data_IF_622927371987
#
_entry.id   IF_622927371987
#
_cell.length_a   1.000
_cell.length_b   1.000
_cell.length_c   1.000
_cell.angle_alpha   90.00
_cell.angle_beta   90.00
_cell.angle_gamma   90.00
#
_symmetry.space_group_name_H-M   'P 1'
#
loop_
_entity.id
_entity.type
_entity.pdbx_description
1 polymer ?
#
# COMPACT_ATOMS: atom_id res chain seq x y z
N UNK A 1 -40.81 -27.60 0.31
CA UNK A 1 -41.63 -27.69 -1.56
C UNK A 1 -42.94 -26.71 -1.11
N UNK A 2 -42.58 -25.35 -1.60
CA UNK A 2 -43.71 -24.22 -1.91
C UNK A 2 -42.79 -23.43 -2.47
N UNK A 3 -42.51 -23.10 -3.78
CA UNK A 3 -42.97 -22.43 -5.27
C UNK A 3 -42.85 -21.26 -4.73
N UNK A 4 -41.57 -20.79 -5.13
CA UNK A 4 -41.69 -19.63 -6.94
C UNK A 4 -42.32 -18.55 -7.11
N UNK A 5 -41.81 -17.77 -7.93
CA UNK A 5 -41.87 -16.48 -8.76
C UNK A 5 -42.66 -15.59 -8.15
N UNK A 6 -41.61 -14.70 -8.44
CA UNK A 6 -42.23 -13.13 -8.78
C UNK A 6 -41.02 -11.58 -8.32
N UNK A 7 -40.38 -11.70 -9.06
CA UNK A 7 -40.76 -10.83 -10.59
C UNK A 7 -40.19 -9.48 -10.61
N UNK A 8 -39.29 -9.34 -11.30
CA UNK A 8 -38.93 -8.06 -11.85
C UNK A 8 -38.66 -6.82 -11.36
N UNK A 9 -37.65 -5.81 -11.78
CA UNK A 9 -37.14 -4.54 -11.23
C UNK A 9 -35.66 -4.11 -11.18
N UNK A 10 -35.41 -3.59 -12.43
CA UNK A 10 -34.30 -2.84 -12.36
C UNK A 10 -32.83 -2.77 -11.87
N UNK A 11 -31.80 -2.70 -12.42
CA UNK A 11 -31.41 -2.21 -13.76
C UNK A 11 -30.20 -2.88 -14.66
N UNK A 12 -29.80 -2.02 -15.54
CA UNK A 12 -28.44 -2.10 -16.79
C UNK A 12 -27.99 -1.62 -15.70
N UNK A 13 -26.89 -2.04 -14.87
CA UNK A 13 -25.81 -1.19 -14.98
C UNK A 13 -24.84 -1.45 -16.68
N UNK A 14 -25.29 -1.34 -17.45
CA UNK A 14 -24.39 -1.35 -18.72
C UNK A 14 -24.05 0.20 -18.71
N UNK A 15 -23.03 0.42 -19.12
CA UNK A 15 -22.32 1.83 -19.64
C UNK A 15 -21.92 2.85 -18.23
N UNK A 16 -20.63 3.33 -18.23
CA UNK A 16 -20.11 3.84 -17.37
C UNK A 16 -19.30 4.19 -16.43
N UNK A 17 -18.23 3.20 -16.11
CA UNK A 17 -17.40 3.08 -15.53
C UNK A 17 -15.73 3.53 -16.27
N UNK A 18 -15.96 3.76 -17.48
CA UNK A 18 -14.93 4.16 -18.52
C UNK A 18 -14.41 5.72 -17.90
N UNK A 19 -15.06 6.36 -17.73
CA UNK A 19 -14.67 7.52 -16.96
C UNK A 19 -14.29 7.92 -15.71
N UNK A 20 -14.79 7.07 -14.45
CA UNK A 20 -14.09 7.12 -13.49
C UNK A 20 -12.61 6.84 -12.72
N UNK A 21 -12.30 5.87 -13.66
CA UNK A 21 -11.01 5.21 -13.83
C UNK A 21 -10.15 6.30 -14.01
N UNK A 22 -10.42 6.69 -15.15
CA UNK A 22 -9.59 7.68 -15.60
C UNK A 22 -9.32 8.93 -14.75
N UNK A 23 -10.55 9.11 -14.38
CA UNK A 23 -9.83 10.77 -12.97
C UNK A 23 -9.29 10.18 -12.33
N UNK A 24 -9.40 9.23 -11.36
CA UNK A 24 -8.80 8.56 -9.89
C UNK A 24 -7.25 8.52 -10.48
N UNK A 25 -7.29 7.95 -11.79
CA UNK A 25 -5.34 7.59 -12.47
C UNK A 25 -5.03 9.08 -12.29
N UNK A 26 -5.61 9.98 -13.41
CA UNK A 26 -5.13 11.33 -13.50
C UNK A 26 -4.94 12.11 -12.69
N UNK A 27 -5.30 12.28 -11.54
CA UNK A 27 -5.20 12.67 -10.70
C UNK A 27 -3.98 12.44 -9.84
N UNK A 28 -4.19 11.10 -9.93
CA UNK A 28 -2.92 10.78 -8.87
C UNK A 28 -1.67 10.78 -9.47
N UNK A 29 -1.51 10.83 -11.01
CA UNK A 29 -0.21 11.19 -12.37
C UNK A 29 -0.15 12.68 -11.76
N UNK A 30 -1.57 13.53 -11.56
CA UNK A 30 -0.82 14.99 -11.85
C UNK A 30 -0.41 15.56 -10.35
N UNK A 31 -0.81 14.65 -9.21
CA UNK A 31 -0.12 15.02 -7.96
C UNK A 31 1.36 14.44 -8.11
N UNK A 32 1.45 13.40 -8.10
CA UNK A 32 3.13 12.48 -8.80
C UNK A 32 3.85 14.04 -9.45
N UNK A 33 3.67 14.55 -10.75
CA UNK A 33 4.33 15.43 -11.53
C UNK A 33 4.34 16.96 -10.68
N UNK A 34 3.12 17.20 -10.02
CA UNK A 34 3.64 18.40 -9.40
C UNK A 34 4.25 17.71 -7.66
N UNK A 35 4.67 17.06 -7.65
CA UNK A 35 5.55 16.29 -6.18
C UNK A 35 7.23 16.38 -6.94
N UNK A 36 7.46 15.97 -7.93
CA UNK A 36 8.48 15.54 -9.30
C UNK A 36 8.97 17.39 -8.98
N UNK A 37 8.43 17.99 -9.48
CA UNK A 37 8.43 19.84 -9.82
C UNK A 37 8.64 20.12 -8.72
N UNK A 38 7.91 19.90 -7.67
CA UNK A 38 8.05 20.64 -6.21
C UNK A 38 9.64 20.03 -5.14
N UNK A 39 9.81 18.91 -5.71
CA UNK A 39 11.24 18.48 -5.84
C UNK A 39 12.47 18.97 -6.81
N UNK A 40 12.06 19.30 -7.85
CA UNK A 40 13.30 20.19 -8.56
C UNK A 40 13.12 21.70 -8.68
N UNK A 41 11.90 21.99 -7.67
CA UNK A 41 11.93 23.81 -7.65
C UNK A 41 12.34 23.58 -5.63
N UNK A 42 12.67 22.81 -5.14
CA UNK A 42 12.84 22.84 -3.34
C UNK A 42 13.44 23.88 -2.61
N UNK A 43 13.67 25.61 -3.61
CA UNK A 43 13.62 26.69 -2.75
C UNK A 43 12.07 27.14 -2.80
N UNK A 44 11.36 26.80 -3.78
CA UNK A 44 10.25 27.75 -3.95
C UNK A 44 9.13 26.74 -2.99
N UNK A 45 9.32 25.22 -2.90
CA UNK A 45 8.63 24.50 -2.45
C UNK A 45 8.65 24.89 -0.77
N UNK A 46 9.94 24.99 -0.28
CA UNK A 46 10.51 25.64 0.78
C UNK A 46 9.87 26.79 1.42
N UNK A 47 9.84 28.19 0.19
CA UNK A 47 9.21 29.07 0.87
C UNK A 47 7.58 28.68 0.86
N UNK A 48 6.84 28.24 0.14
CA UNK A 48 5.50 28.05 -0.09
C UNK A 48 5.28 27.32 0.77
N UNK A 49 5.64 25.92 1.70
CA UNK A 49 5.67 25.54 2.78
C UNK A 49 5.91 26.76 4.31
N UNK A 50 6.54 27.54 4.06
CA UNK A 50 6.91 28.43 5.59
C UNK A 50 5.61 29.34 5.49
N UNK A 51 5.24 29.98 4.49
CA UNK A 51 4.12 30.89 4.49
C UNK A 51 2.63 30.14 4.71
N UNK A 52 2.57 28.94 4.31
CA UNK A 52 1.37 27.80 4.34
C UNK A 52 1.30 27.49 6.34
N UNK A 53 2.69 27.57 6.35
CA UNK A 53 2.99 26.83 7.90
C UNK A 53 3.09 28.11 8.99
N UNK A 54 2.91 29.26 8.22
CA UNK A 54 2.40 30.67 8.98
C UNK A 54 1.57 30.65 9.14
N UNK A 55 0.69 30.47 9.11
CA UNK A 55 -0.97 30.31 8.72
C UNK A 55 -1.72 29.41 9.90
N UNK A 56 -1.23 28.75 10.14
CA UNK A 56 -1.73 27.46 11.10
C UNK A 56 -0.87 27.60 12.35
N UNK A 57 -0.97 28.24 13.38
CA UNK A 57 -0.04 28.66 14.57
C UNK A 57 -0.07 27.40 16.02
N UNK A 58 -1.12 26.26 15.46
CA UNK A 58 -1.12 25.10 15.94
C UNK A 58 0.06 24.07 15.82
N UNK A 59 1.15 24.53 14.43
CA UNK A 59 2.11 22.96 14.06
C UNK A 59 3.71 24.01 14.16
N UNK A 60 5.03 23.24 15.20
CA UNK A 60 6.00 23.89 15.03
C UNK A 60 6.51 24.03 13.95
N UNK A 61 6.50 25.55 13.09
CA UNK A 61 7.47 25.51 11.97
C UNK A 61 8.41 24.85 11.25
N UNK A 62 9.23 25.01 12.19
CA UNK A 62 10.94 24.33 12.31
C UNK A 62 10.74 22.66 11.99
N UNK A 63 10.10 22.19 12.97
CA UNK A 63 9.85 20.67 12.94
C UNK A 63 9.00 19.82 11.62
N UNK A 64 8.21 20.89 11.44
CA UNK A 64 7.47 20.28 9.46
C UNK A 64 8.47 20.72 8.42
N UNK A 65 9.27 21.81 8.89
CA UNK A 65 9.63 22.61 7.79
C UNK A 65 11.01 21.44 7.13
N UNK A 66 11.38 20.92 8.77
CA UNK A 66 13.08 19.97 8.32
C UNK A 66 12.45 18.65 7.82
N UNK A 67 11.26 18.19 7.91
CA UNK A 67 10.72 17.27 7.39
C UNK A 67 10.17 17.24 6.52
N UNK A 68 9.97 18.35 4.98
CA UNK A 68 9.49 19.12 4.59
C UNK A 68 10.84 18.74 3.28
N UNK A 69 11.74 19.42 4.12
CA UNK A 69 13.32 19.55 3.25
C UNK A 69 13.87 17.97 3.30
N UNK A 70 13.95 17.36 3.81
CA UNK A 70 14.35 15.31 4.08
C UNK A 70 13.43 15.10 3.06
N UNK A 71 12.06 15.17 2.77
CA UNK A 71 10.97 14.52 1.67
C UNK A 71 11.21 15.05 0.91
N UNK A 72 12.25 16.06 0.06
CA UNK A 72 11.95 16.75 -0.98
C UNK A 72 13.59 16.48 -1.37
N UNK A 73 14.33 15.64 -0.07
CA UNK A 73 15.47 15.67 -0.50
C UNK A 73 15.75 13.59 -0.96
N UNK A 74 14.83 13.00 -0.32
CA UNK A 74 14.11 11.81 -0.88
C UNK A 74 13.78 11.75 -2.18
N UNK A 75 13.09 13.00 -2.57
CA UNK A 75 12.37 13.06 -4.06
C UNK A 75 13.43 13.26 -5.13
N UNK A 76 14.62 14.14 -4.82
CA UNK A 76 15.58 14.96 -5.55
C UNK A 76 16.07 13.52 -6.24
N UNK A 77 16.68 12.49 -5.78
CA UNK A 77 17.39 11.56 -6.02
C UNK A 77 16.14 11.13 -7.83
N UNK A 78 15.02 10.96 -7.62
CA UNK A 78 13.82 10.83 -8.72
C UNK A 78 13.75 12.02 -9.45
N UNK A 79 14.49 13.22 -9.34
CA UNK A 79 14.33 14.51 -10.93
C UNK A 79 15.61 14.08 -11.46
N UNK A 80 17.06 13.24 -11.22
CA UNK A 80 17.41 12.24 -12.16
C UNK A 80 16.23 11.66 -13.41
N UNK A 81 16.48 11.69 -14.31
CA UNK A 81 15.74 11.26 -15.15
C UNK A 81 15.90 9.26 -15.13
N UNK A 82 17.61 9.02 -14.80
CA UNK A 82 17.91 7.73 -15.00
C UNK A 82 17.22 6.84 -13.60
N UNK A 83 17.68 7.50 -12.67
CA UNK A 83 17.21 7.31 -11.77
C UNK A 83 15.46 7.18 -11.31
N UNK A 84 15.29 7.73 -11.91
CA UNK A 84 13.49 7.85 -11.79
C UNK A 84 12.91 6.80 -13.14
N UNK A 85 13.64 6.53 -14.29
CA UNK A 85 13.34 5.60 -14.93
C UNK A 85 13.65 3.94 -14.27
N UNK A 86 14.91 4.01 -14.10
CA UNK A 86 15.01 2.62 -13.25
C UNK A 86 14.25 2.53 -12.00
N UNK A 87 13.61 3.82 -11.07
CA UNK A 87 12.60 3.08 -9.87
C UNK A 87 11.61 2.72 -10.94
N UNK A 88 10.49 3.95 -11.70
CA UNK A 88 9.70 2.71 -12.60
C UNK A 88 9.92 1.34 -12.92
N UNK A 89 11.13 1.40 -13.93
CA UNK A 89 11.25 -0.17 -14.27
C UNK A 89 11.04 -1.11 -12.61
N UNK A 90 11.89 -0.83 -11.54
CA UNK A 90 11.96 -1.85 -10.54
C UNK A 90 10.38 -1.59 -9.99
N UNK A 91 9.49 -1.07 -9.96
CA UNK A 91 8.10 -0.70 -9.36
C UNK A 91 7.16 -1.73 -10.45
N UNK A 92 7.70 -1.66 -11.92
CA UNK A 92 6.74 -2.42 -12.91
C UNK A 92 7.09 -3.82 -12.62
N UNK A 93 8.42 -4.29 -12.17
CA UNK A 93 8.85 -5.43 -12.55
C UNK A 93 8.31 -5.84 -10.79
N UNK A 94 8.00 -5.14 -10.00
CA UNK A 94 7.87 -5.59 -8.49
C UNK A 94 5.98 -6.01 -8.51
N UNK A 95 5.53 -4.92 -9.34
CA UNK A 95 3.84 -5.19 -9.50
C UNK A 95 3.10 -6.36 -10.60
N UNK A 96 4.13 -6.65 -11.45
CA UNK A 96 3.51 -7.22 -12.45
C UNK A 96 3.28 -8.80 -11.73
N UNK A 97 4.51 -9.37 -10.93
CA UNK A 97 4.26 -10.84 -10.17
C UNK A 97 2.69 -11.00 -9.48
N UNK A 98 2.97 -9.47 -8.49
CA UNK A 98 1.62 -9.58 -7.82
C UNK A 98 0.20 -9.65 -8.55
N UNK A 99 0.08 -9.08 -9.19
CA UNK A 99 -1.20 -8.56 -10.52
C UNK A 99 -1.36 -10.17 -10.61
N UNK A 100 -0.37 -11.20 -11.28
CA UNK A 100 0.19 -12.00 -11.82
C UNK A 100 -0.90 -12.94 -10.73
N UNK A 101 -0.03 -12.79 -9.33
CA UNK A 101 -0.82 -13.95 -8.22
C UNK A 101 -2.02 -13.64 -8.15
N UNK A 102 -2.38 -12.10 -7.92
CA UNK A 102 -4.02 -12.00 -7.69
C UNK A 102 -4.81 -12.80 -8.68
N UNK A 103 -4.59 -12.47 -10.33
CA UNK A 103 -4.86 -13.04 -11.56
C UNK A 103 -5.60 -14.73 -11.31
N UNK A 104 -4.31 -15.52 -11.05
CA UNK A 104 -4.39 -17.07 -10.71
C UNK A 104 -4.88 -17.38 -9.57
N UNK A 105 -4.95 -16.66 -8.47
CA UNK A 105 -5.53 -16.58 -7.24
C UNK A 105 -7.00 -16.65 -7.03
N UNK A 106 -7.77 -15.48 -8.20
CA UNK A 106 -9.00 -15.43 -8.22
C UNK A 106 -9.38 -16.44 -9.11
N UNK A 107 -8.67 -17.03 -10.49
CA UNK A 107 -9.02 -18.21 -11.14
C UNK A 107 -8.97 -19.09 -10.27
N UNK A 108 -8.12 -19.62 -9.54
CA UNK A 108 -8.14 -20.71 -8.20
C UNK A 108 -9.47 -20.90 -7.37
N UNK A 109 -10.36 -20.00 -6.83
CA UNK A 109 -11.54 -19.77 -6.41
C UNK A 109 -12.80 -19.54 -7.42
N UNK A 110 -12.14 -20.11 -8.47
CA UNK A 110 -13.36 -20.55 -9.57
C UNK A 110 -14.36 -19.49 -9.99
N UNK A 111 -13.25 -17.80 -9.85
CA UNK A 111 -13.41 -17.09 -10.44
C UNK A 111 -13.58 -16.53 -11.65
N UNK A 112 -13.92 -15.67 -12.41
CA UNK A 112 -13.42 -15.52 -14.06
C UNK A 112 -12.94 -13.97 -14.07
N UNK A 113 -11.90 -13.55 -13.54
CA UNK A 113 -10.96 -12.23 -13.35
C UNK A 113 -10.51 -11.67 -14.84
N UNK A 114 -11.02 -10.13 -14.68
CA UNK A 114 -10.25 -9.45 -16.13
C UNK A 114 -9.17 -8.83 -15.53
N UNK A 115 -7.82 -8.53 -16.20
CA UNK A 115 -6.37 -7.97 -15.79
C UNK A 115 -6.74 -6.89 -15.08
N UNK A 116 -7.98 -5.80 -15.42
CA UNK A 116 -8.54 -4.55 -14.79
C UNK A 116 -8.93 -5.08 -13.27
N UNK A 117 -9.84 -6.28 -13.40
CA UNK A 117 -10.48 -6.84 -12.08
C UNK A 117 -9.40 -7.11 -10.62
N UNK A 118 -8.41 -7.85 -11.50
CA UNK A 118 -6.63 -8.42 -10.72
C UNK A 118 -6.39 -7.02 -9.99
N UNK A 119 -5.58 -6.38 -11.02
CA UNK A 119 -5.61 -4.66 -10.97
C UNK A 119 -6.25 -4.25 -9.90
N UNK A 120 -7.41 -3.84 -9.69
CA UNK A 120 -8.20 -2.89 -9.24
C UNK A 120 -8.34 -3.63 -7.88
N UNK A 121 -8.41 -4.84 -7.27
CA UNK A 121 -8.71 -5.93 -5.86
C UNK A 121 -6.89 -5.84 -5.65
N UNK A 122 -6.03 -5.65 -6.20
CA UNK A 122 -4.39 -5.28 -6.09
C UNK A 122 -4.29 -3.64 -5.40
N UNK A 123 -5.12 -2.63 -6.23
CA UNK A 123 -5.24 -1.71 -5.56
C UNK A 123 -5.78 -1.80 -3.96
N UNK A 124 -6.99 -2.21 -3.41
CA UNK A 124 -7.50 -2.20 -2.89
C UNK A 124 -7.16 -2.65 -1.07
N UNK A 125 -6.46 -3.59 -1.68
CA UNK A 125 -5.15 -3.99 -0.80
C UNK A 125 -4.62 -3.48 -0.30
N UNK A 126 -3.61 -3.03 -1.37
CA UNK A 126 -2.80 -1.56 -0.89
C UNK A 126 -3.06 -0.82 -0.03
N UNK A 127 -4.62 -0.06 -0.26
CA UNK A 127 -4.93 0.74 0.35
C UNK A 127 -5.52 0.20 1.82
N UNK A 128 -5.54 -0.92 2.12
CA UNK A 128 -6.46 -1.97 3.06
C UNK A 128 -5.10 -1.76 3.76
N UNK A 129 -3.92 -2.32 3.31
CA UNK A 129 -2.60 -2.12 3.87
C UNK A 129 -2.38 -0.84 4.72
N UNK A 130 -2.31 0.33 4.18
CA UNK A 130 -1.44 1.13 4.26
C UNK A 130 -2.13 2.10 5.67
N UNK A 131 -3.90 1.34 6.68
CA UNK A 131 -4.11 2.04 7.67
C UNK A 131 -3.82 0.83 8.75
N UNK A 132 -2.34 0.57 8.85
CA UNK A 132 -2.22 -0.35 10.16
C UNK A 132 -2.68 -0.13 11.31
N UNK A 133 -3.86 -0.75 11.27
CA UNK A 133 -4.95 -1.05 13.00
C UNK A 133 -4.65 -2.18 13.17
N UNK A 134 -4.31 -3.54 12.87
CA UNK A 134 -4.34 -4.79 13.12
C UNK A 134 -2.82 -5.57 13.36
N UNK A 135 -2.34 -6.18 14.41
CA UNK A 135 -1.25 -6.97 14.33
C UNK A 135 -1.43 -8.09 12.53
N UNK A 136 -0.30 -8.45 11.98
CA UNK A 136 -0.57 -9.49 10.69
C UNK A 136 -1.90 -8.66 9.74
N UNK A 137 -2.38 -7.90 9.71
CA UNK A 137 -3.27 -7.29 8.67
C UNK A 137 -4.54 -8.02 8.84
N UNK A 138 -4.93 -8.75 9.94
CA UNK A 138 -5.92 -9.74 9.84
C UNK A 138 -7.65 -8.37 10.11
N UNK A 139 -8.42 -9.11 9.50
CA UNK A 139 -9.51 -8.02 9.58
C UNK A 139 -9.26 -6.89 8.04
N UNK A 140 -8.53 -6.11 8.50
CA UNK A 140 -8.42 -4.76 7.35
C UNK A 140 -8.49 -5.74 5.86
N UNK A 141 -7.43 -5.85 5.45
CA UNK A 141 -7.48 -7.00 4.33
C UNK A 141 -8.35 -7.50 3.56
N UNK A 142 -8.79 -8.59 4.49
CA UNK A 142 -10.08 -9.47 4.42
C UNK A 142 -11.08 -8.28 4.16
N UNK A 143 -11.43 -7.12 5.02
CA UNK A 143 -12.77 -6.13 4.53
C UNK A 143 -12.47 -5.35 3.08
N UNK A 144 -11.22 -5.54 2.67
CA UNK A 144 -10.89 -3.95 1.65
C UNK A 144 -10.75 -5.20 -0.08
N UNK A 145 -10.49 -6.47 0.03
CA UNK A 145 -10.27 -7.47 -0.72
C UNK A 145 -11.91 -7.73 -0.81
N UNK A 146 -12.74 -8.28 0.02
CA UNK A 146 -14.15 -8.46 -0.22
C UNK A 146 -14.73 -7.34 -0.41
N UNK A 147 -14.60 -5.96 -0.15
CA UNK A 147 -15.42 -5.03 -0.07
C UNK A 147 -14.87 -4.69 -1.47
N UNK A 148 -14.29 -4.31 -2.59
CA UNK A 148 -13.59 -4.45 -3.96
C UNK A 148 -14.12 -5.76 -4.50
N UNK A 149 -14.15 -7.13 -4.17
CA UNK A 149 -15.11 -8.09 -5.03
C UNK A 149 -16.19 -7.73 -5.18
N UNK A 150 -16.84 -7.59 -4.07
CA UNK A 150 -18.43 -7.16 -3.79
C UNK A 150 -19.31 -5.89 -4.55
N UNK A 151 -18.48 -5.26 -5.20
CA UNK A 151 -18.55 -3.79 -5.67
C UNK A 151 -18.55 -4.18 -7.24
N UNK A 152 -17.27 -5.12 -7.76
CA UNK A 152 -17.59 -5.74 -8.71
C UNK A 152 -18.53 -6.82 -9.08
N UNK A 153 -19.36 -7.08 -7.95
CA UNK A 153 -20.71 -7.69 -8.53
C UNK A 153 -20.54 -9.64 -8.30
N UNK A 154 -19.03 -9.71 -7.85
CA UNK A 154 -18.45 -11.43 -7.64
C UNK A 154 -19.51 -11.95 -6.61
N UNK A 155 -19.23 -13.48 -6.33
CA UNK A 155 -20.07 -14.10 -5.06
C UNK A 155 -19.36 -14.01 -4.07
N UNK A 156 -20.08 -13.67 -3.40
CA UNK A 156 -19.49 -13.56 -1.79
C UNK A 156 -19.20 -14.69 -1.00
N UNK A 157 -18.94 -15.66 -1.06
CA UNK A 157 -18.33 -17.07 -0.86
C UNK A 157 -17.10 -17.44 -1.46
N UNK A 158 -17.28 -17.03 -2.88
CA UNK A 158 -15.61 -17.20 -3.98
C UNK A 158 -14.75 -15.76 -3.20
N UNK A 159 -15.22 -14.65 -2.99
CA UNK A 159 -14.55 -13.73 -2.13
C UNK A 159 -13.75 -13.54 -1.67
N UNK A 160 -14.66 -13.93 -0.41
CA UNK A 160 -14.26 -14.52 1.17
C UNK A 160 -12.99 -15.43 0.73
N UNK A 161 -13.50 -16.37 -0.17
CA UNK A 161 -12.45 -17.30 -0.23
C UNK A 161 -11.35 -17.04 -0.79
N UNK A 162 -11.27 -16.48 -1.61
CA UNK A 162 -9.76 -15.41 -2.43
C UNK A 162 -9.23 -14.47 -1.19
N UNK A 163 -9.80 -13.83 -0.20
CA UNK A 163 -9.35 -13.05 0.78
C UNK A 163 -8.40 -13.85 1.83
N UNK A 164 -9.43 -14.61 2.32
CA UNK A 164 -8.92 -16.10 3.35
C UNK A 164 -7.29 -16.77 2.63
N UNK A 165 -7.49 -17.14 1.49
CA UNK A 165 -6.42 -17.98 0.48
C UNK A 165 -5.43 -17.36 0.69
N UNK A 166 -5.16 -15.86 -0.09
CA UNK A 166 -4.73 -14.90 -0.68
C UNK A 166 -3.56 -14.62 0.72
N UNK A 167 -4.59 -14.54 1.67
CA UNK A 167 -3.46 -13.48 3.00
C UNK A 167 -3.43 -14.81 3.61
N UNK A 168 -3.60 -16.13 3.99
CA UNK A 168 -3.25 -17.37 4.36
C UNK A 168 -1.80 -17.44 3.67
N UNK A 169 -1.72 -17.91 2.37
CA UNK A 169 -0.63 -17.96 1.65
C UNK A 169 0.19 -16.80 1.42
N UNK A 170 0.59 -15.46 1.76
CA UNK A 170 0.93 -14.35 1.75
C UNK A 170 1.93 -14.36 2.98
N UNK A 171 0.88 -14.51 4.12
CA UNK A 171 1.62 -15.08 5.50
C UNK A 171 2.41 -15.75 5.26
N UNK A 172 2.40 -17.37 5.18
CA UNK A 172 3.12 -18.05 5.19
C UNK A 172 4.12 -18.19 4.45
N UNK A 173 4.19 -17.89 3.41
CA UNK A 173 5.55 -17.18 2.20
C UNK A 173 6.63 -15.80 3.01
N UNK A 174 5.92 -15.20 3.83
CA UNK A 174 6.95 -13.96 4.23
C UNK A 174 7.55 -14.86 5.61
N UNK A 175 6.86 -15.50 6.46
CA UNK A 175 7.26 -16.10 7.78
C UNK A 175 8.06 -17.30 7.26
N UNK A 176 7.88 -18.41 6.12
CA UNK A 176 9.10 -19.04 5.75
C UNK A 176 10.31 -18.35 5.34
N UNK A 177 10.03 -17.32 4.65
CA UNK A 177 11.17 -16.54 4.21
C UNK A 177 11.81 -15.45 5.11
N UNK A 178 10.99 -15.45 6.21
CA UNK A 178 11.64 -14.87 7.25
C UNK A 178 12.73 -15.72 8.08
N UNK A 179 12.10 -17.28 8.25
CA UNK A 179 12.76 -18.12 9.29
C UNK A 179 14.62 -18.39 8.53
N UNK A 180 13.68 -19.09 6.97
CA UNK A 180 15.13 -18.74 5.77
C UNK A 180 16.10 -18.25 6.41
N UNK A 181 15.90 -16.37 6.28
CA UNK A 181 16.29 -15.52 6.72
C UNK A 181 17.30 -15.52 7.88
N UNK A 182 16.35 -15.84 8.79
CA UNK A 182 17.08 -15.59 10.15
C UNK A 182 18.31 -16.91 10.55
N UNK A 183 17.36 -17.83 10.20
CA UNK A 183 18.84 -19.10 10.06
C UNK A 183 19.75 -18.73 9.42
N UNK A 184 20.10 -18.40 8.57
CA UNK A 184 20.88 -17.80 7.59
C UNK A 184 21.92 -16.61 8.33
N UNK A 185 21.14 -16.09 9.24
CA UNK A 185 22.26 -14.82 10.02
C UNK A 185 22.73 -15.24 11.18
N UNK A 186 22.58 -16.64 11.72
CA UNK A 186 22.88 -17.41 12.90
C UNK A 186 22.69 -16.52 14.08
N UNK A 187 22.28 -15.98 14.12
CA UNK A 187 21.48 -15.09 15.30
C UNK A 187 20.32 -15.72 15.83
N UNK A 188 21.18 -16.14 17.51
CA UNK A 188 19.53 -16.71 18.47
C UNK A 188 19.07 -15.70 18.85
N UNK A 189 18.26 -16.00 19.30
CA UNK A 189 16.98 -15.08 20.05
C UNK A 189 17.36 -14.92 21.04
N UNK A 190 18.11 -15.30 21.99
CA UNK A 190 18.96 -14.65 23.25
C UNK A 190 19.99 -13.16 22.34
N UNK A 191 20.96 -13.40 21.71
CA UNK A 191 21.28 -12.85 20.90
C UNK A 191 20.45 -11.14 20.91
N UNK A 192 19.29 -11.09 19.85
CA UNK A 192 18.66 -10.40 19.84
C UNK A 192 18.11 -9.68 21.35
N UNK A 193 18.23 -10.42 22.39
CA UNK A 193 17.27 -9.98 23.60
C UNK A 193 18.65 -9.22 24.13
N UNK A 194 19.52 -9.92 24.50
CA UNK A 194 20.65 -9.30 24.74
C UNK A 194 21.08 -7.74 24.44
N UNK A 195 21.16 -7.76 22.80
CA UNK A 195 21.44 -6.89 22.14
C UNK A 195 20.65 -5.39 22.71
N UNK A 196 19.34 -5.69 22.64
CA UNK A 196 18.39 -4.92 22.58
C UNK A 196 18.52 -4.38 24.20
N UNK A 197 19.01 -5.41 25.42
CA UNK A 197 18.84 -4.54 26.46
C UNK A 197 20.21 -4.13 26.77
N UNK A 198 20.93 -4.20 26.16
CA UNK A 198 22.32 -3.14 26.10
C UNK A 198 22.14 -1.78 25.69
N UNK A 199 21.46 -1.99 24.38
CA UNK A 199 21.16 -0.53 23.66
C UNK A 199 19.98 -0.23 24.97
N UNK A 200 19.63 -0.94 25.71
CA UNK A 200 18.32 0.23 26.47
C UNK A 200 19.19 0.51 27.94
N UNK A 201 20.14 0.29 28.45
CA UNK A 201 21.07 0.27 28.91
C UNK A 201 22.27 1.53 29.30
N UNK A 202 22.28 1.42 27.80
CA UNK A 202 23.51 2.61 28.09
C UNK A 202 22.76 3.92 27.07
N UNK A 203 21.40 3.73 27.22
CA UNK A 203 20.06 5.19 26.95
C UNK A 203 19.63 5.44 28.69
N UNK A 204 19.92 4.38 29.46
CA UNK A 204 19.43 4.66 31.08
C UNK A 204 20.65 5.08 32.13
N UNK A 205 21.87 5.15 31.78
CA UNK A 205 23.19 5.86 31.92
C UNK A 205 23.68 7.06 31.26
N UNK A 206 22.97 8.69 32.05
CA UNK A 206 23.53 9.36 31.78
C UNK A 206 24.58 9.91 31.81
N UNK A 207 24.81 10.75 30.64
CA UNK A 207 26.50 11.05 30.28
C UNK A 207 26.35 12.13 31.72
N UNK A 208 26.87 11.90 32.77
CA UNK A 208 27.60 12.72 33.55
C UNK A 208 28.43 13.68 33.21
N UNK A 209 28.60 15.04 33.29
CA UNK A 209 29.57 15.88 32.93
C UNK A 209 31.00 15.40 33.37
#
# INVERSE_FOLDING_TARGET
>A
MVLACGGAGGGRWGGGWGGGVGVSGGVALVGIVVLIMAANKRPFALRLARQLLRLLPFLNPDAWLRRIDDLLLGLHSLTRFRDGAMLIFLSILTWLPIIFAYYTGLRAVNLQPTWAMAGFVVCAAALSIAAPSSPGQIGVFHAGVFAALQLLGQPEANSLGFAFLYHALNLTTMVILGIIGLMGTGTTWQQVVASTRKYRQKQETPTNP
#
